data_IF_192820680800
#
_entry.id   IF_192820680800
#
_cell.length_a   1.000
_cell.length_b   1.000
_cell.length_c   1.000
_cell.angle_alpha   90.00
_cell.angle_beta   90.00
_cell.angle_gamma   90.00
#
_symmetry.space_group_name_H-M   'P 1'
#
loop_
_entity.id
_entity.type
_entity.pdbx_description
1 polymer ?
#
# COMPACT_ATOMS: atom_id res chain seq x y z
N UNK A 1 22.61 -14.13 31.18
CA UNK A 1 22.68 -14.15 29.26
C UNK A 1 22.22 -13.05 29.16
N UNK A 2 22.92 -11.97 28.72
CA UNK A 2 23.17 -11.00 27.86
C UNK A 2 23.00 -11.01 26.80
N UNK A 3 21.34 -10.79 25.83
CA UNK A 3 21.79 -11.25 24.01
C UNK A 3 21.61 -9.36 24.19
N UNK A 4 22.99 -9.23 23.20
CA UNK A 4 23.23 -8.23 22.50
C UNK A 4 22.69 -8.14 21.21
N UNK A 5 22.02 -6.99 20.93
CA UNK A 5 21.54 -7.03 19.36
C UNK A 5 22.33 -7.73 18.36
N UNK A 6 22.26 -8.49 17.93
CA UNK A 6 23.49 -8.48 16.41
C UNK A 6 23.44 -7.95 15.51
N UNK A 7 24.85 -6.57 15.33
CA UNK A 7 25.07 -5.93 14.61
C UNK A 7 24.73 -6.28 12.96
N UNK A 8 24.81 -7.88 12.68
CA UNK A 8 24.30 -7.98 11.49
C UNK A 8 22.70 -8.04 11.08
N UNK A 9 21.86 -7.47 12.17
CA UNK A 9 20.67 -7.48 11.43
C UNK A 9 20.31 -6.30 10.79
N UNK A 10 21.12 -5.03 11.47
CA UNK A 10 21.13 -3.73 11.13
C UNK A 10 22.07 -3.84 9.25
N UNK A 11 22.95 -4.20 9.02
CA UNK A 11 23.72 -4.65 7.68
C UNK A 11 23.06 -5.20 7.13
N UNK A 12 22.15 -6.43 7.50
CA UNK A 12 21.67 -6.93 6.60
C UNK A 12 20.04 -6.00 5.99
N UNK A 13 19.49 -5.51 6.83
CA UNK A 13 18.58 -4.38 7.10
C UNK A 13 19.44 -3.05 6.09
N UNK A 14 20.11 -2.58 6.32
CA UNK A 14 21.23 -1.76 5.55
C UNK A 14 21.33 -2.24 3.28
N UNK A 15 21.35 -3.82 3.59
CA UNK A 15 21.98 -4.25 2.16
C UNK A 15 20.23 -4.28 1.49
N UNK A 16 19.37 -4.92 2.38
CA UNK A 16 17.81 -5.10 1.71
C UNK A 16 17.47 -4.20 1.58
N UNK A 17 17.46 -2.66 2.29
CA UNK A 17 17.22 -1.31 1.55
C UNK A 17 17.81 -0.56 0.81
N UNK A 18 18.98 -1.02 0.18
CA UNK A 18 19.97 -0.25 -0.47
C UNK A 18 19.60 -0.99 -2.14
N UNK A 19 19.70 -2.44 -2.38
CA UNK A 19 20.14 -3.26 -3.11
C UNK A 19 18.84 -3.85 -4.18
N UNK A 20 18.20 -3.69 -4.00
CA UNK A 20 16.60 -4.19 -4.87
C UNK A 20 15.78 -3.71 -3.72
N UNK A 21 15.10 -3.74 -2.66
CA UNK A 21 14.23 -4.14 -1.94
C UNK A 21 13.66 -2.89 -1.32
N UNK A 22 14.58 -1.83 -1.98
CA UNK A 22 14.49 -0.16 -1.27
C UNK A 22 13.19 0.46 -2.37
N UNK A 23 12.80 -0.16 -3.26
CA UNK A 23 11.88 0.18 -4.17
C UNK A 23 10.18 -0.40 -3.94
N UNK A 24 10.40 -1.50 -3.81
CA UNK A 24 9.19 -2.50 -3.29
C UNK A 24 8.31 -1.93 -1.78
N UNK A 25 9.54 -1.73 -0.95
CA UNK A 25 9.48 -1.04 0.52
C UNK A 25 8.64 0.12 0.25
N UNK A 26 9.50 1.34 0.01
CA UNK A 26 9.11 2.45 -0.68
C UNK A 26 7.38 2.43 -0.95
N UNK A 27 7.16 1.54 -2.16
CA UNK A 27 5.94 1.48 -2.65
C UNK A 27 4.83 0.84 -1.81
N UNK A 28 5.19 0.01 -0.68
CA UNK A 28 3.96 -0.67 0.51
C UNK A 28 3.95 0.75 1.15
N UNK A 29 5.00 1.26 1.83
CA UNK A 29 4.85 2.42 2.76
C UNK A 29 3.99 3.32 2.29
N UNK A 30 4.28 3.59 0.87
CA UNK A 30 3.09 4.77 0.39
C UNK A 30 1.54 4.19 0.09
N UNK A 31 1.67 2.89 -0.15
CA UNK A 31 0.26 2.29 -0.06
C UNK A 31 -0.44 1.83 1.20
N UNK A 32 0.51 1.70 2.06
CA UNK A 32 -0.16 1.47 3.56
C UNK A 32 -0.55 3.16 3.93
N UNK A 33 0.26 3.69 3.91
CA UNK A 33 -0.12 5.65 4.05
C UNK A 33 -1.58 6.04 3.35
N UNK A 34 -1.81 5.54 2.02
CA UNK A 34 -2.65 6.01 1.18
C UNK A 34 -4.21 5.44 1.78
N UNK A 35 -4.24 4.31 1.84
CA UNK A 35 -4.68 2.96 2.61
C UNK A 35 -5.04 3.46 3.84
N UNK A 36 -4.44 3.96 4.75
CA UNK A 36 -4.51 4.75 6.28
C UNK A 36 -5.78 5.68 5.97
N UNK A 37 -4.89 6.83 5.27
CA UNK A 37 -5.33 7.99 4.72
C UNK A 37 -6.76 7.77 4.66
N UNK A 38 -7.48 6.63 3.75
CA UNK A 38 -8.11 6.20 2.90
C UNK A 38 -9.55 5.90 4.00
N UNK A 39 -8.94 5.09 5.05
CA UNK A 39 -9.85 4.66 5.87
C UNK A 39 -10.15 5.21 7.27
N UNK A 40 -9.37 6.89 7.42
CA UNK A 40 -9.44 7.48 8.21
C UNK A 40 -10.66 8.62 7.91
N UNK A 41 -10.31 8.86 6.46
CA UNK A 41 -11.57 10.14 6.01
C UNK A 41 -12.73 9.33 5.23
N UNK A 42 -12.31 7.98 5.16
CA UNK A 42 -13.69 7.12 4.99
C UNK A 42 -14.56 7.04 5.39
N UNK A 43 -13.91 6.65 6.67
CA UNK A 43 -14.90 6.47 8.08
C UNK A 43 -15.48 7.81 8.82
N UNK A 44 -14.80 8.90 8.47
CA UNK A 44 -15.47 9.85 8.92
C UNK A 44 -16.57 10.55 7.84
N UNK A 45 -16.54 9.93 6.68
CA UNK A 45 -17.08 10.91 5.44
C UNK A 45 -18.40 9.52 5.61
N UNK A 46 -18.43 8.29 6.04
CA UNK A 46 -19.76 7.86 6.40
C UNK A 46 -20.20 7.82 7.78
N UNK A 47 -19.21 8.20 8.64
CA UNK A 47 -20.25 8.76 9.91
C UNK A 47 -20.87 10.10 9.65
N UNK A 48 -20.38 10.90 8.83
CA UNK A 48 -21.41 12.17 8.69
C UNK A 48 -22.00 12.04 7.14
N UNK A 49 -22.50 10.99 7.09
CA UNK A 49 -23.44 10.47 6.11
C UNK A 49 -23.36 11.42 4.79
N UNK A 50 -21.79 11.38 4.27
CA UNK A 50 -21.33 12.25 3.13
C UNK A 50 -20.99 11.48 2.05
N UNK A 51 -21.90 10.78 1.62
CA UNK A 51 -21.81 10.11 0.66
C UNK A 51 -20.91 10.12 -0.60
N UNK A 52 -20.92 12.02 -1.03
CA UNK A 52 -20.60 12.12 -2.50
C UNK A 52 -19.16 12.08 -1.64
N UNK A 53 -18.79 12.58 -0.48
CA UNK A 53 -17.20 12.96 -0.45
C UNK A 53 -16.82 11.19 -0.33
N UNK A 54 -17.47 10.34 0.25
CA UNK A 54 -16.99 8.69 0.64
C UNK A 54 -16.90 8.13 -1.32
N UNK A 55 -17.44 8.41 -2.48
CA UNK A 55 -17.53 8.14 -3.88
C UNK A 55 -15.96 9.14 -4.29
N UNK A 56 -16.11 10.41 -3.97
CA UNK A 56 -14.45 10.93 -4.39
C UNK A 56 -13.53 10.24 -3.74
N UNK A 57 -13.52 10.20 -2.63
CA UNK A 57 -12.19 9.09 -2.05
C UNK A 57 -12.02 8.13 -2.31
N UNK A 58 -13.62 7.31 -3.10
CA UNK A 58 -13.13 5.86 -3.28
C UNK A 58 -12.24 6.10 -4.77
N UNK A 59 -12.51 7.02 -5.68
CA UNK A 59 -12.49 7.80 -6.84
C UNK A 59 -10.81 7.99 -6.79
N UNK A 60 -10.48 8.45 -5.98
CA UNK A 60 -8.67 9.02 -5.24
C UNK A 60 -8.11 7.77 -4.60
N UNK A 61 -8.86 6.48 -4.07
CA UNK A 61 -8.39 5.12 -3.74
C UNK A 61 -7.88 4.96 -5.27
N UNK A 62 -8.57 4.51 -6.14
CA UNK A 62 -8.62 3.89 -7.43
C UNK A 62 -7.28 4.69 -8.25
N UNK A 63 -7.46 6.01 -8.17
CA UNK A 63 -6.10 6.59 -8.98
C UNK A 63 -4.52 6.43 -8.16
N UNK A 64 -5.10 6.33 -7.00
CA UNK A 64 -3.65 6.19 -6.25
C UNK A 64 -3.31 4.93 -6.28
N UNK A 65 -4.52 3.71 -6.56
CA UNK A 65 -3.73 2.34 -6.95
C UNK A 65 -3.11 2.37 -7.56
N UNK A 66 -3.73 2.66 -8.86
CA UNK A 66 -3.30 3.15 -10.93
C UNK A 66 -2.16 3.87 -10.70
N UNK A 67 -2.10 4.87 -10.31
CA UNK A 67 -0.08 5.75 -10.27
C UNK A 67 0.68 4.42 -9.26
N UNK A 68 0.31 3.89 -8.29
CA UNK A 68 1.13 2.42 -7.61
C UNK A 68 2.00 1.95 -8.39
N UNK A 69 0.75 1.28 -9.15
CA UNK A 69 1.05 0.01 -10.11
C UNK A 69 1.86 0.91 -11.83
N UNK A 70 1.29 1.96 -11.60
CA UNK A 70 2.00 2.49 -13.05
C UNK A 70 3.67 2.47 -12.68
N UNK A 71 4.10 3.37 -10.92
CA UNK A 71 5.35 3.45 -10.51
C UNK A 71 6.43 2.16 -10.61
N UNK A 72 5.25 1.18 -10.06
CA UNK A 72 6.13 0.27 -9.68
C UNK A 72 6.45 -0.54 -11.45
N UNK A 73 5.48 -0.42 -12.25
CA UNK A 73 5.71 -0.91 -13.57
C UNK A 73 6.97 -0.43 -14.31
N UNK A 74 7.15 1.11 -14.31
CA UNK A 74 8.21 2.08 -14.47
C UNK A 74 9.75 1.38 -14.39
N UNK A 75 9.49 1.01 -12.62
CA UNK A 75 10.67 0.97 -11.32
C UNK A 75 11.16 -0.77 -12.18
N UNK A 76 10.31 -1.69 -12.16
CA UNK A 76 10.36 -3.23 -12.52
C UNK A 76 11.32 -3.29 -13.99
N UNK A 77 12.57 -3.74 -13.67
CA UNK A 77 13.51 -4.28 -14.61
C UNK A 77 13.31 -5.68 -14.99
N UNK A 78 12.81 -6.86 -14.35
CA UNK A 78 12.96 -7.68 -14.43
C UNK A 78 12.18 -8.42 -15.43
N UNK A 79 12.36 -9.81 -15.83
CA UNK A 79 12.07 -10.89 -16.71
C UNK A 79 10.79 -11.39 -17.02
N UNK A 80 10.20 -11.17 -15.65
CA UNK A 80 8.68 -11.00 -16.11
C UNK A 80 8.19 -10.20 -14.82
N UNK A 81 7.67 -8.97 -15.82
CA UNK A 81 6.89 -8.01 -15.17
C UNK A 81 5.41 -7.89 -14.96
N UNK A 82 4.86 -8.34 -15.74
CA UNK A 82 3.53 -8.60 -15.98
C UNK A 82 2.70 -9.54 -14.95
N UNK A 83 3.59 -10.53 -14.76
CA UNK A 83 3.07 -11.67 -13.74
C UNK A 83 3.25 -10.92 -11.97
N UNK A 84 4.61 -10.25 -11.96
CA UNK A 84 4.79 -9.41 -10.51
C UNK A 84 3.69 -8.45 -10.49
N UNK A 85 3.32 -7.49 -11.32
CA UNK A 85 2.81 -6.71 -11.35
C UNK A 85 1.11 -7.17 -10.69
N UNK A 86 0.95 -8.19 -11.53
CA UNK A 86 -0.68 -8.85 -11.33
C UNK A 86 -0.59 -9.09 -10.05
N UNK A 87 0.47 -9.59 -9.54
CA UNK A 87 0.06 -10.16 -8.27
C UNK A 87 -0.17 -9.03 -7.31
N UNK A 88 0.80 -7.89 -7.68
CA UNK A 88 0.95 -7.27 -6.84
C UNK A 88 -0.49 -5.96 -6.74
N UNK A 89 -0.70 -6.20 -8.21
CA UNK A 89 -2.28 -5.57 -8.24
C UNK A 89 -3.38 -6.33 -7.40
N UNK A 90 -3.47 -7.62 -7.41
CA UNK A 90 -4.09 -8.25 -6.97
C UNK A 90 -4.58 -7.98 -5.89
N UNK A 91 -3.50 -7.88 -4.77
CA UNK A 91 -3.01 -7.78 -3.23
C UNK A 91 -3.58 -6.00 -3.35
N UNK A 92 -3.25 -5.02 -3.55
CA UNK A 92 -4.13 -3.98 -3.76
C UNK A 92 -5.24 -3.53 -3.58
N UNK A 93 -5.63 -4.40 -4.64
CA UNK A 93 -7.51 -4.67 -4.96
C UNK A 93 -8.12 -5.22 -3.76
N UNK A 94 -7.34 -6.15 -3.15
CA UNK A 94 -7.87 -7.13 -1.99
C UNK A 94 -8.04 -6.44 -1.01
N UNK A 95 -6.80 -5.29 -0.69
CA UNK A 95 -6.20 -4.82 0.60
C UNK A 95 -7.52 -3.15 0.78
N UNK A 96 -7.46 -3.07 -0.30
CA UNK A 96 -8.55 -1.93 -0.71
C UNK A 96 -10.21 -2.11 -0.45
N UNK A 97 -10.41 -3.13 -1.32
CA UNK A 97 -12.24 -4.03 -0.67
C UNK A 97 -12.14 -4.09 0.35
N UNK A 98 -11.08 -4.85 0.99
CA UNK A 98 -11.01 -4.93 2.66
C UNK A 98 -11.39 -3.85 3.39
N UNK A 99 -10.49 -2.77 3.17
CA UNK A 99 -10.55 -1.36 3.62
C UNK A 99 -12.03 -0.69 3.70
N UNK A 100 -12.67 -0.99 2.17
CA UNK A 100 -13.53 -0.04 1.98
C UNK A 100 -15.03 -0.70 3.02
N UNK A 101 -14.85 -2.52 3.13
CA UNK A 101 -15.64 -2.92 3.67
C UNK A 101 -15.60 -2.96 5.12
N UNK A 102 -14.58 -2.93 5.55
CA UNK A 102 -14.48 -2.58 6.88
C UNK A 102 -14.76 -0.93 7.14
N UNK A 103 -14.41 0.26 6.66
CA UNK A 103 -15.05 1.46 6.66
C UNK A 103 -16.84 1.40 6.86
N UNK A 104 -17.50 0.71 5.92
CA UNK A 104 -18.45 0.08 5.75
C UNK A 104 -19.08 -0.33 6.71
N UNK A 105 -18.52 -1.18 7.40
CA UNK A 105 -18.77 -2.21 8.15
C UNK A 105 -19.07 -1.31 9.91
N UNK A 106 -18.32 0.47 10.08
CA UNK A 106 -18.72 0.72 11.00
C UNK A 106 -20.29 1.60 11.39
N UNK A 107 -20.95 1.36 9.95
CA UNK A 107 -22.22 1.96 9.91
C UNK A 107 -23.80 0.42 10.59
#
# INVERSE_FOLDING_TARGET
MSSKPDRNSASNLKHLINGKYGLALTYWTLYLVGAGAFFVSGSLAVADDAWTVYVVLLGLMLAWTFALLTGIKFAYRGEDPGKALGRIAMLFLLLNMTNALATLSFI
#
